data_IF_231615450697
#
_entry.id   IF_231615450697
#
_cell.length_a   1.000
_cell.length_b   1.000
_cell.length_c   1.000
_cell.angle_alpha   90.00
_cell.angle_beta   90.00
_cell.angle_gamma   90.00
#
_symmetry.space_group_name_H-M   'P 1'
#
loop_
_entity.id
_entity.type
_entity.pdbx_description
1 polymer ?
#
# COMPACT_ATOMS: atom_id res chain seq x y z
N UNK A 1 -2.95 3.32 -7.15
CA UNK A 1 -4.36 3.67 -8.25
C UNK A 1 -5.70 4.54 -7.99
N UNK A 2 -5.30 6.05 -8.28
CA UNK A 2 -5.99 7.27 -7.11
C UNK A 2 -7.09 7.63 -8.00
N UNK A 3 -7.94 7.03 -7.45
CA UNK A 3 -9.20 7.69 -7.65
C UNK A 3 -9.12 9.33 -7.39
N UNK A 4 -9.30 10.21 -9.01
CA UNK A 4 -9.17 11.35 -8.66
C UNK A 4 -10.57 12.11 -8.14
N UNK A 5 -10.06 12.56 -6.83
CA UNK A 5 -11.00 13.74 -6.19
C UNK A 5 -11.07 13.38 -4.50
N UNK A 6 -9.87 12.93 -3.54
CA UNK A 6 -10.29 12.91 -2.29
C UNK A 6 -8.64 13.32 -1.50
N UNK A 7 -8.84 14.40 -1.13
CA UNK A 7 -7.72 15.24 -0.60
C UNK A 7 -7.83 14.36 1.25
N UNK A 8 -6.75 13.71 1.25
CA UNK A 8 -5.93 13.26 2.49
C UNK A 8 -4.58 12.37 1.85
N UNK A 9 -4.75 11.47 0.99
CA UNK A 9 -3.88 10.33 0.73
C UNK A 9 -3.01 10.65 -0.60
N UNK A 10 -2.14 11.75 -0.90
CA UNK A 10 -1.53 11.98 -2.24
C UNK A 10 -0.69 11.32 -2.62
N UNK A 11 -0.65 10.15 -3.28
CA UNK A 11 0.18 9.95 -3.84
C UNK A 11 0.40 9.99 -5.25
N UNK A 12 1.88 10.52 -5.46
CA UNK A 12 2.06 11.10 -7.09
C UNK A 12 2.48 10.22 -7.98
N UNK A 13 2.06 8.79 -7.82
CA UNK A 13 2.45 7.81 -9.00
C UNK A 13 4.08 7.87 -8.71
N UNK A 14 5.01 8.15 -10.17
CA UNK A 14 6.28 7.82 -10.03
C UNK A 14 6.95 9.05 -9.62
N UNK A 15 6.55 10.32 -9.23
CA UNK A 15 7.41 11.25 -8.44
C UNK A 15 6.84 11.39 -6.61
N UNK A 16 6.57 9.95 -6.37
CA UNK A 16 6.79 9.35 -4.99
C UNK A 16 5.26 9.76 -4.10
N UNK A 17 5.11 9.47 -3.16
CA UNK A 17 4.10 8.76 -2.19
C UNK A 17 4.51 8.26 -0.29
N UNK A 18 3.85 7.98 0.13
CA UNK A 18 3.93 7.64 1.00
C UNK A 18 3.42 6.28 1.76
N UNK A 19 3.89 5.54 2.22
CA UNK A 19 3.94 3.71 2.75
C UNK A 19 2.34 3.80 3.09
N UNK A 20 2.08 4.67 3.79
CA UNK A 20 0.86 4.90 4.93
C UNK A 20 -0.55 5.07 4.03
N UNK A 21 -0.31 5.81 2.81
CA UNK A 21 -0.70 6.26 2.25
C UNK A 21 -1.58 4.98 0.99
N UNK A 22 -0.85 4.24 1.02
CA UNK A 22 -0.98 2.68 0.02
C UNK A 22 -1.66 1.89 0.84
N UNK A 23 -1.19 1.65 2.22
CA UNK A 23 -2.09 0.66 3.46
C UNK A 23 -3.41 1.54 3.16
N UNK A 24 -3.76 2.77 3.95
CA UNK A 24 -4.92 3.24 3.84
C UNK A 24 -6.01 3.14 1.92
N UNK A 25 -4.82 3.16 1.22
CA UNK A 25 -5.67 2.71 -0.01
C UNK A 25 -5.92 1.10 -0.34
N UNK A 26 -4.93 0.21 0.12
CA UNK A 26 -5.49 -0.71 0.04
C UNK A 26 -6.95 -1.32 0.43
N UNK A 27 -6.79 -0.56 2.24
CA UNK A 27 -7.97 -0.54 2.63
C UNK A 27 -9.27 -0.89 2.39
N UNK A 28 -9.50 0.67 1.79
CA UNK A 28 -10.19 1.45 1.40
C UNK A 28 -10.50 0.36 0.29
N UNK A 29 -9.83 0.08 -0.67
CA UNK A 29 -10.53 -0.49 -1.89
C UNK A 29 -10.71 -1.96 -2.03
N UNK A 30 -10.68 -2.52 -0.37
CA UNK A 30 -11.17 -3.98 -0.02
C UNK A 30 -9.81 -4.43 -0.59
N UNK A 31 -8.57 -4.37 -0.87
CA UNK A 31 -7.09 -5.84 -1.49
C UNK A 31 -5.88 -5.07 -2.26
N UNK A 32 -5.85 -5.76 -2.99
CA UNK A 32 -4.44 -5.71 -4.29
C UNK A 32 -4.65 -7.35 -4.58
N UNK A 33 -4.38 -6.85 -6.26
CA UNK A 33 -4.11 -7.42 -7.08
C UNK A 33 -2.93 -8.31 -6.98
N UNK A 34 -2.54 -9.67 -7.49
CA UNK A 34 -1.52 -10.23 -7.91
C UNK A 34 -0.46 -10.06 -8.95
N UNK A 35 0.76 -9.41 -9.01
CA UNK A 35 1.74 -8.77 -10.00
C UNK A 35 1.32 -9.44 -11.20
N UNK A 36 1.11 -10.74 -11.84
CA UNK A 36 0.30 -11.38 -13.05
C UNK A 36 -0.64 -10.93 -12.84
N UNK A 37 -1.49 -10.41 -12.43
CA UNK A 37 -2.58 -9.85 -12.87
C UNK A 37 -2.77 -8.12 -13.14
N UNK A 38 -1.87 -7.51 -12.27
CA UNK A 38 -1.61 -5.97 -12.53
C UNK A 38 -0.17 -5.85 -11.77
N UNK A 39 0.63 -5.90 -13.62
CA UNK A 39 1.79 -5.98 -13.55
C UNK A 39 2.49 -4.63 -13.98
N UNK A 40 3.71 -4.38 -12.86
CA UNK A 40 4.02 -2.99 -12.86
C UNK A 40 4.82 -2.70 -14.51
N UNK A 41 4.45 -1.23 -14.87
CA UNK A 41 5.15 -0.69 -15.70
C UNK A 41 5.78 0.35 -15.61
N UNK A 42 6.57 0.58 -14.94
CA UNK A 42 7.29 1.50 -14.46
C UNK A 42 6.85 3.01 -14.59
N UNK A 43 5.29 3.44 -15.15
CA UNK A 43 4.90 4.69 -16.19
C UNK A 43 3.55 5.07 -15.54
N UNK A 44 3.66 6.14 -14.88
CA UNK A 44 1.93 6.34 -14.45
C UNK A 44 1.10 6.37 -15.81
N UNK A 45 -0.13 6.06 -15.44
CA UNK A 45 -1.09 5.20 -16.09
C UNK A 45 -2.70 5.70 -15.36
N UNK A 46 -3.36 5.33 -16.10
CA UNK A 46 -4.64 4.91 -15.72
C UNK A 46 -4.91 3.47 -14.52
N UNK A 47 -5.52 3.96 -13.52
CA UNK A 47 -6.20 2.97 -13.02
C UNK A 47 -7.08 2.10 -13.66
N UNK A 48 -6.76 0.57 -13.43
CA UNK A 48 -7.22 -0.93 -13.75
C UNK A 48 -7.75 -1.48 -12.63
N UNK A 49 -8.02 -0.94 -11.26
CA UNK A 49 -7.95 -2.29 -10.15
C UNK A 49 -9.26 -2.95 -10.31
N UNK A 50 -9.73 -4.50 -10.48
CA UNK A 50 -10.46 -4.92 -10.74
C UNK A 50 -10.60 -5.95 -9.14
N UNK A 51 -11.93 -5.76 -8.71
CA UNK A 51 -12.42 -6.02 -7.09
C UNK A 51 -11.89 -7.54 -7.15
N UNK A 52 -13.08 -8.04 -8.01
CA UNK A 52 -13.04 -9.69 -8.84
C UNK A 52 -11.69 -10.49 -8.37
N UNK A 53 -10.11 -9.60 -9.05
CA UNK A 53 -8.99 -10.27 -9.10
C UNK A 53 -8.41 -9.60 -7.61
N UNK A 54 -8.94 -9.33 -6.70
CA UNK A 54 -8.25 -9.02 -5.13
C UNK A 54 -7.98 -10.75 -5.01
N UNK A 55 -6.30 -10.39 -4.34
CA UNK A 55 -5.97 -11.93 -3.96
C UNK A 55 -4.97 -11.52 -2.66
N UNK A 56 -5.07 -10.30 -2.19
CA UNK A 56 -4.58 -10.09 -0.59
C UNK A 56 -5.58 -9.31 -0.20
N UNK A 57 -5.84 -9.06 1.16
CA UNK A 57 -6.45 -7.78 2.02
C UNK A 57 -5.74 -7.62 3.03
N UNK A 58 -5.93 -6.06 3.44
CA UNK A 58 -5.05 -5.62 4.50
C UNK A 58 -6.87 -4.90 5.62
N UNK A 59 -6.67 -5.20 6.57
CA UNK A 59 -7.40 -4.46 7.75
C UNK A 59 -7.26 -3.69 8.41
N UNK A 60 -5.89 -3.58 8.95
CA UNK A 60 -5.12 -2.13 9.41
C UNK A 60 -3.63 -2.48 9.01
N UNK A 61 -3.24 -1.48 9.90
CA UNK A 61 -1.33 -1.41 9.90
C UNK A 61 -1.13 -0.29 11.18
N UNK A 62 0.00 -0.54 11.86
CA UNK A 62 0.05 -0.01 13.01
C UNK A 62 1.73 0.87 12.72
N UNK A 63 2.04 2.37 13.32
CA UNK A 63 3.55 3.00 13.35
C UNK A 63 4.22 2.22 14.27
N UNK A 64 5.61 1.61 14.07
CA UNK A 64 6.46 1.84 15.13
C UNK A 64 7.37 2.67 15.10
N UNK A 65 7.76 2.87 16.33
CA UNK A 65 8.59 3.61 17.00
C UNK A 65 9.91 4.11 16.14
N UNK A 66 10.58 5.02 16.22
CA UNK A 66 12.10 5.04 15.55
C UNK A 66 13.08 4.41 16.34
N UNK A 67 12.93 3.70 17.64
CA UNK A 67 13.56 3.37 18.33
C UNK A 67 14.15 1.80 17.52
N UNK A 68 15.53 1.11 17.45
CA UNK A 68 16.09 0.29 16.54
C UNK A 68 15.94 -0.86 17.34
N UNK A 69 15.65 -0.83 18.95
CA UNK A 69 15.35 -1.96 19.36
C UNK A 69 13.94 -2.49 19.65
N UNK A 70 13.01 -1.32 19.52
CA UNK A 70 11.68 -1.83 19.27
C UNK A 70 11.41 -2.46 17.88
N UNK A 71 12.16 -1.70 16.72
CA UNK A 71 12.30 -1.99 14.67
C UNK A 71 12.45 -3.51 15.13
N UNK A 72 13.64 -4.05 15.90
CA UNK A 72 14.32 -5.19 16.01
C UNK A 72 13.61 -6.25 16.67
N UNK A 73 12.79 -5.78 17.78
CA UNK A 73 11.65 -6.93 18.78
C UNK A 73 10.20 -7.01 17.75
N UNK A 74 10.24 -6.00 16.81
CA UNK A 74 8.77 -5.56 15.81
C UNK A 74 8.77 -6.67 14.99
N UNK A 75 9.98 -6.63 13.78
CA UNK A 75 10.87 -7.51 12.90
C UNK A 75 10.94 -8.66 13.57
N UNK A 76 10.95 -9.65 14.34
CA UNK A 76 11.39 -10.62 14.72
C UNK A 76 9.58 -10.78 14.89
N UNK A 77 9.28 -10.14 15.75
CA UNK A 77 7.84 -11.13 16.16
C UNK A 77 6.50 -10.78 15.19
N UNK A 78 6.47 -9.45 14.30
CA UNK A 78 5.43 -10.03 13.43
C UNK A 78 5.95 -9.38 11.75
N UNK A 79 7.19 -9.50 11.56
CA UNK A 79 7.42 -9.93 10.57
C UNK A 79 8.16 -8.51 9.58
N UNK A 80 8.13 -8.22 8.45
CA UNK A 80 8.70 -7.27 7.77
C UNK A 80 7.77 -5.81 7.93
N UNK A 81 9.02 -4.81 8.11
CA UNK A 81 8.44 -3.83 8.06
C UNK A 81 9.01 -2.76 7.21
N UNK A 82 8.12 -1.67 6.96
CA UNK A 82 8.63 -0.60 5.78
C UNK A 82 8.87 0.96 6.45
#
# INVERSE_FOLDING_TARGET
>A
CQPLGEGLTCNSGCFGGLMTNAFRYAIKVGGLQREEDYPYRGIEGACKFDKSKVAAKMANFSIVSTDEDQIAAHLVKHGPLS
#
